data_IF_439007844135
#
_entry.id   IF_439007844135
#
_cell.length_a   1.000
_cell.length_b   1.000
_cell.length_c   1.000
_cell.angle_alpha   90.00
_cell.angle_beta   90.00
_cell.angle_gamma   90.00
#
_symmetry.space_group_name_H-M   'P 1'
#
loop_
_entity.id
_entity.type
_entity.pdbx_description
1 polymer ?
#
# COMPACT_ATOMS: atom_id res chain seq x y z
N UNK A 1 21.09 -1.32 15.61
CA UNK A 1 19.70 -1.21 14.77
C UNK A 1 20.06 -1.38 13.31
N UNK A 2 19.57 -2.74 12.63
CA UNK A 2 19.82 -2.84 11.19
C UNK A 2 17.98 -2.94 11.13
N UNK A 3 17.55 -1.79 10.10
CA UNK A 3 16.35 -1.68 9.44
C UNK A 3 16.31 -2.48 7.68
N UNK A 4 15.86 -3.27 7.69
CA UNK A 4 15.63 -3.88 6.07
C UNK A 4 14.50 -3.81 5.90
N UNK A 5 14.27 -3.68 4.53
CA UNK A 5 13.11 -3.26 3.69
C UNK A 5 12.61 -4.48 3.05
N UNK A 6 11.62 -5.21 3.06
CA UNK A 6 10.75 -5.65 2.27
C UNK A 6 9.26 -5.23 1.97
N UNK A 7 8.97 -5.03 0.44
CA UNK A 7 7.94 -5.10 0.11
C UNK A 7 7.24 -6.00 -0.32
N UNK A 8 6.49 -6.75 -0.14
CA UNK A 8 5.59 -7.85 -0.62
C UNK A 8 4.54 -7.57 -1.34
N UNK A 9 4.59 -7.34 -2.92
CA UNK A 9 3.44 -7.13 -3.77
C UNK A 9 3.28 -8.27 -4.11
N UNK A 10 2.03 -9.14 -3.68
CA UNK A 10 1.69 -10.55 -3.54
C UNK A 10 0.24 -10.15 -4.51
N UNK A 11 0.53 -10.21 -6.06
CA UNK A 11 -0.30 -10.38 -7.06
C UNK A 11 -1.51 -11.61 -6.81
N UNK A 12 -1.61 -12.48 -5.88
CA UNK A 12 -2.37 -13.38 -5.86
C UNK A 12 -3.25 -12.89 -4.82
N UNK A 13 -4.57 -12.85 -5.06
CA UNK A 13 -5.87 -13.15 -4.65
C UNK A 13 -5.74 -14.38 -3.44
N UNK A 14 -6.26 -13.32 -2.33
CA UNK A 14 -6.79 -13.03 -1.41
C UNK A 14 -5.22 -12.21 -0.46
N UNK A 15 -6.13 -11.14 0.23
CA UNK A 15 -5.85 -10.89 1.34
C UNK A 15 -5.84 -11.00 2.94
N UNK A 16 -5.02 -12.20 2.97
CA UNK A 16 -4.83 -11.99 4.89
C UNK A 16 -4.04 -11.71 5.32
N UNK A 17 -4.80 -10.15 5.40
CA UNK A 17 -3.61 -9.43 6.98
C UNK A 17 -3.56 -10.22 7.91
N UNK A 18 -2.39 -10.83 7.73
CA UNK A 18 -1.51 -11.35 9.10
C UNK A 18 -0.61 -10.48 8.98
N UNK A 19 -0.03 -10.17 10.25
CA UNK A 19 1.07 -8.94 10.94
C UNK A 19 1.60 -7.79 10.00
N UNK A 20 1.46 -6.89 10.64
CA UNK A 20 1.54 -5.31 10.02
C UNK A 20 -0.06 -5.11 9.75
N UNK A 21 -0.50 -5.81 9.26
CA UNK A 21 -1.95 -4.91 8.79
C UNK A 21 -2.58 -4.41 9.68
N UNK A 22 -3.60 -3.73 8.61
CA UNK A 22 -4.87 -2.52 9.13
C UNK A 22 -5.49 -3.57 10.55
N UNK A 23 -5.51 -3.01 11.53
CA UNK A 23 -6.76 -3.16 12.41
C UNK A 23 -7.95 -2.53 11.97
N UNK A 24 -8.39 -4.00 11.17
CA UNK A 24 -10.29 -3.66 10.83
C UNK A 24 -10.79 -3.98 12.10
N UNK A 25 -12.12 -3.49 11.90
CA UNK A 25 -13.05 -3.51 12.99
C UNK A 25 -14.32 -3.64 12.52
N UNK A 26 -15.03 -4.55 13.17
CA UNK A 26 -16.20 -4.65 12.51
C UNK A 26 -17.57 -3.88 12.31
N UNK A 27 -17.80 -3.51 10.67
CA UNK A 27 -18.41 -2.53 10.08
C UNK A 27 -17.29 -1.35 9.18
N UNK A 28 -16.29 -1.70 9.38
CA UNK A 28 -15.50 -0.95 8.44
C UNK A 28 -15.76 -1.33 6.68
N UNK A 29 -15.44 0.29 6.19
CA UNK A 29 -15.81 0.14 5.24
C UNK A 29 -14.25 -0.19 4.36
N UNK A 30 -13.87 -0.70 2.98
CA UNK A 30 -12.68 -1.01 2.64
C UNK A 30 -13.16 -0.96 0.78
N UNK A 31 -12.42 -0.06 0.45
CA UNK A 31 -12.47 0.43 -0.97
C UNK A 31 -11.21 -0.02 -1.85
N UNK A 32 -11.35 -1.15 -2.57
CA UNK A 32 -10.43 -1.65 -3.28
C UNK A 32 -10.35 -1.11 -5.09
N UNK A 33 -9.23 -0.97 -5.68
CA UNK A 33 -9.58 -0.29 -7.35
C UNK A 33 -8.21 -0.73 -7.66
N UNK A 34 -9.06 -1.38 -8.97
CA UNK A 34 -8.28 -2.67 -9.81
C UNK A 34 -8.07 -1.23 -11.48
N UNK A 35 -6.72 -1.15 -11.61
CA UNK A 35 -6.41 -0.07 -13.31
C UNK A 35 -5.96 -1.58 -13.90
N UNK A 36 -6.53 -2.01 -14.13
CA UNK A 36 -6.49 -2.98 -15.75
C UNK A 36 -6.68 -2.28 -17.07
N UNK A 37 -6.18 -3.19 -17.50
CA UNK A 37 -5.78 -2.57 -19.25
C UNK A 37 -7.01 -2.69 -20.15
N UNK A 38 -8.23 -3.11 -19.37
CA UNK A 38 -9.40 -2.94 -19.94
C UNK A 38 -10.73 -2.65 -19.82
N UNK A 39 -10.20 -2.59 -18.28
CA UNK A 39 -11.43 -1.80 -17.07
C UNK A 39 -10.56 -1.05 -15.80
N UNK A 40 -11.63 -0.07 -15.39
CA UNK A 40 -11.07 0.36 -14.23
C UNK A 40 -12.17 -0.65 -13.47
N UNK A 41 -11.83 -0.98 -11.99
CA UNK A 41 -12.98 -1.61 -11.07
C UNK A 41 -13.02 -0.72 -10.12
N UNK A 42 -13.59 -0.45 -9.13
CA UNK A 42 -13.87 0.08 -7.48
C UNK A 42 -14.97 -1.32 -7.11
N UNK A 43 -14.20 -1.79 -5.79
CA UNK A 43 -15.20 -2.61 -4.99
C UNK A 43 -15.34 -1.87 -3.29
N UNK A 44 -16.28 -2.14 -3.31
CA UNK A 44 -16.60 -1.78 -1.68
C UNK A 44 -17.22 -3.00 -1.12
N UNK A 45 -16.36 -2.78 -0.11
CA UNK A 45 -16.42 -4.02 1.21
C UNK A 45 -16.80 -3.63 2.14
N UNK A 46 -17.38 -4.69 3.67
CA UNK A 46 -17.60 -3.87 4.67
C UNK A 46 -17.09 -4.97 5.53
N UNK A 47 -16.48 -4.65 6.60
CA UNK A 47 -15.67 -6.51 7.44
C UNK A 47 -17.24 -6.74 8.23
N UNK A 48 -17.64 -7.73 8.10
CA UNK A 48 -18.63 -8.66 9.11
C UNK A 48 -18.50 -9.05 10.38
N UNK A 49 -19.23 -9.45 11.07
CA UNK A 49 -19.41 -9.90 12.60
C UNK A 49 -18.07 -10.80 12.75
N UNK A 50 -18.66 -12.13 11.39
CA UNK A 50 -17.18 -12.76 11.66
C UNK A 50 -15.41 -12.43 10.92
N UNK A 51 -14.88 -10.97 10.94
CA UNK A 51 -14.20 -10.43 10.65
C UNK A 51 -13.32 -10.88 9.20
N UNK A 52 -14.70 -10.88 8.22
CA UNK A 52 -14.61 -11.12 6.68
C UNK A 52 -15.10 -9.81 6.26
N UNK A 53 -14.29 -9.97 4.82
CA UNK A 53 -14.64 -8.51 4.15
C UNK A 53 -15.96 -9.05 3.45
N UNK A 54 -16.81 -8.42 3.52
CA UNK A 54 -18.59 -8.84 2.28
C UNK A 54 -18.41 -7.60 1.45
N UNK A 55 -18.47 -8.31 0.11
CA UNK A 55 -18.57 -7.08 -0.88
C UNK A 55 -20.10 -6.62 -1.01
N UNK A 56 -20.45 -5.43 -0.92
CA UNK A 56 -21.30 -4.63 -0.62
C UNK A 56 -21.64 -3.37 -2.52
N UNK A 57 -20.83 -3.52 -3.24
CA UNK A 57 -20.75 -3.44 -4.12
C UNK A 57 -19.77 -3.17 -4.83
N UNK A 58 -19.94 -3.30 -6.30
CA UNK A 58 -18.61 -3.35 -7.51
C UNK A 58 -18.98 -3.41 -8.91
N UNK A 59 -18.56 -2.05 -9.29
CA UNK A 59 -18.38 -1.12 -10.40
C UNK A 59 -17.36 -1.23 -11.18
N UNK A 60 -17.90 -1.43 -12.67
CA UNK A 60 -16.47 -1.09 -13.18
C UNK A 60 -16.74 -0.13 -14.51
N UNK A 61 -15.95 0.02 -15.43
CA UNK A 61 -15.98 0.91 -16.54
C UNK A 61 -15.10 0.60 -17.08
N UNK A 62 -15.12 0.68 -18.48
CA UNK A 62 -14.33 0.74 -19.86
C UNK A 62 -13.42 1.43 -19.88
N UNK A 63 -12.45 0.81 -19.71
CA UNK A 63 -10.84 1.84 -19.81
C UNK A 63 -9.87 1.21 -21.32
N UNK A 64 -9.05 2.08 -22.08
CA UNK A 64 -8.11 1.44 -22.30
C UNK A 64 -6.18 2.40 -22.65
N UNK A 65 -6.61 3.26 -21.44
CA UNK A 65 -5.56 4.07 -21.00
C UNK A 65 -4.74 3.24 -20.56
N UNK A 66 -4.66 1.91 -20.41
CA UNK A 66 -3.48 1.10 -20.15
C UNK A 66 -3.05 -0.13 -20.84
N UNK A 67 -1.88 -0.22 -21.42
CA UNK A 67 -2.05 -1.28 -22.28
C UNK A 67 0.08 -2.41 -21.97
N UNK A 68 -0.07 -3.37 -21.70
CA UNK A 68 0.56 -4.23 -21.43
C UNK A 68 1.38 -3.70 -19.81
N UNK A 69 0.53 -3.10 -18.76
CA UNK A 69 0.78 -2.49 -17.79
C UNK A 69 1.40 -1.16 -17.79
N UNK A 70 1.37 -0.71 -19.13
CA UNK A 70 1.97 0.83 -19.44
C UNK A 70 0.70 1.71 -19.53
N UNK A 71 0.68 3.02 -18.85
CA UNK A 71 -0.06 4.16 -19.29
C UNK A 71 0.22 4.73 -20.65
N UNK A 72 -0.53 4.85 -20.83
CA UNK A 72 -0.60 5.66 -22.89
C UNK A 72 -1.29 6.76 -22.68
N UNK A 73 -2.92 6.70 -21.84
CA UNK A 73 -3.69 7.55 -21.99
C UNK A 73 -3.77 7.57 -20.81
N UNK A 74 -3.57 8.83 -19.69
CA UNK A 74 -3.76 9.32 -17.81
C UNK A 74 -5.36 9.96 -18.24
N UNK A 75 -5.32 10.45 -18.87
CA UNK A 75 -6.76 11.59 -19.02
C UNK A 75 -8.44 9.95 -18.91
N UNK A 76 -8.09 8.97 -19.78
CA UNK A 76 -8.72 7.89 -20.38
C UNK A 76 -9.14 7.10 -18.92
N UNK A 77 -7.71 7.04 -18.11
CA UNK A 77 -8.13 6.22 -17.00
C UNK A 77 -8.44 7.15 -16.20
N UNK A 78 -7.61 8.38 -15.67
CA UNK A 78 -8.72 9.08 -14.79
C UNK A 78 -10.22 9.29 -14.29
N UNK A 79 -10.75 9.58 -16.03
CA UNK A 79 -12.20 9.70 -15.89
C UNK A 79 -12.54 7.75 -16.01
N UNK A 80 -12.18 7.38 -16.41
CA UNK A 80 -12.69 5.70 -15.61
C UNK A 80 -13.16 5.72 -13.93
N UNK A 81 -11.93 5.47 -13.66
CA UNK A 81 -11.61 5.89 -12.35
C UNK A 81 -12.86 6.98 -11.79
N UNK A 82 -12.92 7.84 -12.03
CA UNK A 82 -13.93 8.94 -11.71
C UNK A 82 -15.10 8.54 -11.90
N UNK A 83 -15.51 7.37 -13.06
CA UNK A 83 -16.52 7.11 -12.86
C UNK A 83 -16.58 6.16 -12.34
N UNK A 84 -15.71 4.73 -11.80
CA UNK A 84 -16.16 3.41 -11.10
C UNK A 84 -16.73 4.25 -9.71
N UNK A 85 -15.68 5.51 -9.40
CA UNK A 85 -15.81 6.02 -7.16
C UNK A 85 -17.56 6.39 -7.65
N UNK A 86 -17.80 7.29 -8.76
CA UNK A 86 -18.91 8.01 -8.51
C UNK A 86 -20.13 6.83 -8.76
N UNK A 87 -20.05 6.08 -9.35
CA UNK A 87 -21.05 4.97 -9.56
C UNK A 87 -21.12 4.26 -8.22
N UNK A 88 -19.71 3.97 -7.36
CA UNK A 88 -19.79 3.28 -6.17
C UNK A 88 -20.54 4.04 -5.13
N UNK A 89 -19.95 5.31 -4.95
CA UNK A 89 -20.58 6.11 -4.07
C UNK A 89 -22.28 6.35 -4.04
N UNK A 90 -22.77 6.59 -5.56
CA UNK A 90 -23.94 6.31 -5.84
C UNK A 90 -24.79 5.54 -5.47
N UNK A 91 -24.46 4.18 -5.42
CA UNK A 91 -24.79 2.70 -5.27
C UNK A 91 -25.49 2.17 -3.83
N UNK A 92 -23.45 2.69 -3.26
CA UNK A 92 -24.03 2.51 -1.44
C UNK A 92 -24.09 3.47 -1.03
N UNK A 93 -24.45 4.74 -1.23
CA UNK A 93 -24.60 5.88 -0.39
C UNK A 93 -22.84 6.41 0.74
N UNK A 94 -22.46 5.94 0.10
CA UNK A 94 -21.20 6.10 1.28
C UNK A 94 -20.29 7.03 0.40
N UNK A 95 -19.24 7.92 0.96
CA UNK A 95 -18.00 8.87 0.45
C UNK A 95 -16.84 8.54 0.65
N UNK A 96 -16.44 8.32 -0.54
CA UNK A 96 -14.85 7.33 -1.02
C UNK A 96 -14.01 8.32 -0.46
N UNK A 97 -12.96 8.66 0.22
CA UNK A 97 -12.05 9.50 0.81
C UNK A 97 -10.87 8.68 0.68
N UNK A 98 -10.81 7.11 0.51
CA UNK A 98 -9.34 6.44 0.35
C UNK A 98 -9.82 5.17 -0.06
N UNK A 99 -8.90 4.60 -1.31
CA UNK A 99 -9.23 3.19 -1.76
C UNK A 99 -7.27 2.95 -1.46
N UNK A 100 -7.28 1.32 -1.67
CA UNK A 100 -6.33 0.02 -1.93
C UNK A 100 -6.59 0.26 -3.74
N UNK A 101 -5.12 0.93 -4.30
CA UNK A 101 -4.82 0.71 -5.69
C UNK A 101 -3.97 0.03 -6.08
N UNK A 102 -4.37 -1.33 -6.63
CA UNK A 102 -3.44 -2.00 -7.79
C UNK A 102 -2.81 -1.26 -8.56
N UNK A 103 -1.03 -1.20 -8.29
CA UNK A 103 -0.34 -0.93 -9.47
C UNK A 103 0.39 -1.55 -10.00
N UNK A 104 0.65 -1.86 -11.44
CA UNK A 104 1.03 -2.78 -12.55
C UNK A 104 2.79 -3.28 -11.69
N UNK A 105 3.29 -3.68 -11.13
CA UNK A 105 3.96 -4.19 -10.92
C UNK A 105 5.60 -4.10 -12.02
N UNK A 106 5.16 -4.22 -13.11
CA UNK A 106 6.51 -4.05 -14.08
C UNK A 106 7.38 -2.76 -13.98
N UNK A 107 6.21 -1.60 -13.52
CA UNK A 107 6.78 -0.21 -13.40
C UNK A 107 7.39 0.36 -11.98
N UNK A 108 7.20 -1.36 -11.16
CA UNK A 108 7.65 -0.40 -9.24
C UNK A 108 8.79 -1.29 -9.47
N UNK A 109 9.72 -1.07 -8.76
CA UNK A 109 11.40 -1.50 -8.56
C UNK A 109 11.12 -1.42 -7.12
N UNK A 110 11.72 -2.37 -6.35
CA UNK A 110 11.36 -2.63 -4.81
C UNK A 110 13.14 -2.64 -4.90
N UNK A 111 13.38 -1.98 -4.01
CA UNK A 111 15.08 -1.45 -3.74
C UNK A 111 15.15 -1.75 -1.98
N UNK A 112 15.40 -3.05 -1.77
CA UNK A 112 16.18 -3.52 -0.60
C UNK A 112 17.20 -2.58 0.17
N UNK A 113 17.19 -1.96 1.01
CA UNK A 113 18.30 -1.36 1.89
C UNK A 113 18.27 -1.37 3.26
N UNK A 114 19.51 -1.54 3.49
CA UNK A 114 19.75 -1.25 5.37
C UNK A 114 20.46 -0.77 6.08
N UNK A 115 20.35 0.12 7.27
CA UNK A 115 21.05 0.54 7.43
C UNK A 115 20.95 0.60 9.05
N UNK A 116 22.09 0.55 9.79
CA UNK A 116 22.95 0.46 10.87
C UNK A 116 22.85 2.08 11.74
N UNK A 117 22.14 2.06 12.81
CA UNK A 117 22.02 3.23 13.88
C UNK A 117 22.11 2.97 15.27
N UNK A 118 22.92 3.86 16.02
CA UNK A 118 23.22 3.74 17.55
C UNK A 118 22.21 4.64 17.96
N UNK A 119 21.03 4.02 19.03
CA UNK A 119 19.99 4.66 19.73
C UNK A 119 20.92 5.21 20.66
N UNK A 120 20.85 6.85 20.77
CA UNK A 120 21.61 7.53 21.87
C UNK A 120 21.23 6.95 23.62
N UNK A 121 20.04 6.92 23.51
CA UNK A 121 19.93 6.67 24.70
C UNK A 121 19.33 4.96 25.18
N UNK A 122 20.26 4.31 25.28
CA UNK A 122 20.80 2.96 25.93
C UNK A 122 19.38 2.36 26.66
N UNK A 123 19.11 3.18 27.76
CA UNK A 123 18.33 2.72 28.44
C UNK A 123 16.53 3.00 28.24
N UNK A 124 16.43 3.72 27.54
CA UNK A 124 14.88 4.10 26.81
C UNK A 124 14.64 2.88 26.09
N UNK A 125 15.20 2.40 25.52
CA UNK A 125 15.14 1.58 24.59
C UNK A 125 14.90 2.24 23.19
N UNK A 126 13.99 1.90 22.31
CA UNK A 126 14.02 2.64 20.63
C UNK A 126 12.89 3.50 20.49
N UNK A 127 12.98 4.34 20.22
CA UNK A 127 11.60 5.13 20.62
C UNK A 127 11.22 5.76 18.74
N UNK A 128 10.22 6.31 18.66
CA UNK A 128 9.89 6.19 17.29
C UNK A 128 10.31 7.43 16.59
N UNK A 129 11.06 8.24 17.31
CA UNK A 129 11.67 9.45 16.43
C UNK A 129 13.56 9.00 15.99
N UNK A 130 13.47 7.79 16.87
CA UNK A 130 14.55 6.88 16.49
C UNK A 130 14.51 6.15 15.13
N UNK A 131 13.31 5.19 14.64
CA UNK A 131 12.86 5.36 13.31
C UNK A 131 12.38 5.94 12.35
N UNK A 132 12.61 7.04 12.48
CA UNK A 132 11.80 8.31 11.75
C UNK A 132 13.04 8.99 11.33
N UNK A 133 14.23 8.76 12.36
CA UNK A 133 15.85 9.47 11.57
C UNK A 133 16.13 8.31 11.31
N UNK A 134 15.95 7.44 11.13
CA UNK A 134 17.03 6.10 10.71
C UNK A 134 16.19 5.80 8.98
N UNK A 135 14.69 6.03 8.77
CA UNK A 135 13.80 6.22 7.84
C UNK A 135 14.56 7.44 6.83
N UNK A 136 14.71 8.62 7.67
CA UNK A 136 15.09 9.96 6.79
C UNK A 136 16.64 9.47 6.21
N UNK A 137 17.55 8.66 6.59
CA UNK A 137 18.84 8.44 6.61
C UNK A 137 18.66 7.61 4.78
N UNK A 138 18.00 6.50 5.25
CA UNK A 138 17.32 5.65 3.99
C UNK A 138 16.58 6.45 2.58
N UNK A 139 16.62 7.31 2.43
CA UNK A 139 15.85 8.77 2.03
C UNK A 139 17.28 8.66 1.07
N UNK A 140 18.46 8.96 1.60
CA UNK A 140 19.17 9.21 0.53
C UNK A 140 19.75 8.33 -0.41
N UNK A 141 19.19 7.91 -0.83
CA UNK A 141 19.74 6.68 -1.95
C UNK A 141 19.30 7.07 -3.39
N UNK A 142 20.47 6.69 -4.68
CA UNK A 142 20.46 7.02 -5.49
C UNK A 142 19.23 6.64 -6.16
N UNK A 143 18.10 7.56 -6.62
CA UNK A 143 17.54 6.95 -7.42
C UNK A 143 17.41 6.91 -9.06
N UNK A 144 17.41 5.76 -9.74
CA UNK A 144 18.01 5.52 -11.11
C UNK A 144 17.14 6.94 -12.21
N UNK A 145 17.79 7.33 -12.91
CA UNK A 145 16.58 8.63 -14.07
C UNK A 145 15.86 7.52 -14.48
N UNK A 146 14.88 8.40 -14.34
CA UNK A 146 13.08 8.13 -15.03
C UNK A 146 12.43 7.62 -14.12
N UNK A 147 13.01 7.41 -12.93
CA UNK A 147 12.18 6.91 -11.37
C UNK A 147 11.92 8.33 -10.49
N UNK A 148 10.90 7.67 -9.75
CA UNK A 148 10.45 8.76 -8.31
C UNK A 148 10.72 7.46 -7.84
N UNK A 149 11.05 8.07 -6.28
CA UNK A 149 10.51 7.58 -4.97
C UNK A 149 9.20 7.51 -4.67
N UNK A 150 8.29 6.59 -4.66
CA UNK A 150 6.85 6.38 -3.99
C UNK A 150 6.85 6.35 -2.70
N UNK A 151 7.33 5.45 -2.17
CA UNK A 151 7.48 5.27 -0.57
C UNK A 151 8.57 4.79 0.21
N UNK A 152 8.85 4.17 1.16
CA UNK A 152 9.56 3.73 2.21
C UNK A 152 8.93 3.15 3.19
N UNK A 153 8.69 1.63 2.63
CA UNK A 153 8.25 1.11 3.70
C UNK A 153 9.18 0.17 4.52
N UNK A 154 9.08 0.34 6.37
CA UNK A 154 10.44 -0.10 7.22
C UNK A 154 9.49 -1.76 7.08
N UNK A 155 10.35 -3.08 7.49
CA UNK A 155 10.14 -4.29 7.17
C UNK A 155 10.31 -4.89 8.88
N UNK A 156 11.71 -4.85 9.11
CA UNK A 156 12.04 -5.08 10.54
C UNK A 156 13.12 -4.46 11.28
N UNK A 157 12.85 -4.32 12.26
CA UNK A 157 13.68 -3.56 13.30
C UNK A 157 14.69 -4.85 13.71
N UNK A 158 15.89 -4.73 13.37
CA UNK A 158 16.94 -6.09 14.45
C UNK A 158 18.04 -5.25 15.81
N UNK A 159 17.29 -6.01 16.68
CA UNK A 159 18.17 -5.32 17.42
C UNK A 159 19.52 -5.68 17.99
N UNK A 160 20.83 -5.39 18.33
CA UNK A 160 22.19 -5.81 19.11
C UNK A 160 22.22 -7.16 18.98
N UNK A 161 21.20 -7.34 19.90
CA UNK A 161 21.07 -9.25 20.95
C UNK A 161 20.08 -10.03 19.70
N UNK A 162 20.14 -9.45 18.24
CA UNK A 162 19.21 -10.35 16.90
C UNK A 162 17.63 -10.18 17.23
N UNK A 163 17.18 -9.80 18.58
CA UNK A 163 15.94 -9.74 18.74
C UNK A 163 14.95 -8.71 17.63
N UNK A 164 14.14 -9.45 16.99
CA UNK A 164 13.31 -8.98 15.09
C UNK A 164 11.83 -8.45 15.97
N UNK A 165 11.79 -6.73 15.90
CA UNK A 165 10.91 -5.98 16.52
C UNK A 165 10.06 -5.53 14.84
N UNK A 166 8.77 -5.76 15.15
CA UNK A 166 8.25 -5.14 14.12
C UNK A 166 7.49 -3.87 14.26
N UNK A 167 6.96 -3.54 15.03
CA UNK A 167 6.69 -2.10 15.73
C UNK A 167 7.48 -1.74 16.70
N UNK A 168 8.22 -0.83 17.11
CA UNK A 168 9.01 0.02 18.32
C UNK A 168 7.67 0.46 19.21
#
# INVERSE_FOLDING_TARGET
MTIEKKCNINTSRNLVLKNGGINLAIGDIIVGVDIGTTKVATVVGEVNNFEQIETICNTSYKCSGLKKGKIINEEEIALSLSKTISDAEDETNLKINSAYVTIPGKYVTIVQNSITKDVKDKYSGISIRDVQNAIMQVKDIDIPEGKTLIDIVPDKIILDNGTVVSDP
#
